data_IF_507735131552
#
_entry.id   IF_507735131552
#
_cell.length_a   1.000
_cell.length_b   1.000
_cell.length_c   1.000
_cell.angle_alpha   90.00
_cell.angle_beta   90.00
_cell.angle_gamma   90.00
#
_symmetry.space_group_name_H-M   'P 1'
#
loop_
_entity.id
_entity.type
_entity.pdbx_description
1 polymer ?
#
# COMPACT_ATOMS: atom_id res chain seq x y z
N UNK A 1 9.78 -6.01 -10.82
CA UNK A 1 10.17 -5.16 -9.11
C UNK A 1 8.74 -5.02 -8.46
N UNK A 2 7.95 -4.08 -9.07
CA UNK A 2 6.80 -3.21 -8.01
C UNK A 2 5.68 -4.20 -7.93
N UNK A 3 5.25 -5.24 -9.02
CA UNK A 3 4.23 -6.17 -9.56
C UNK A 3 4.26 -7.21 -8.11
N UNK A 4 5.67 -7.52 -8.31
CA UNK A 4 6.50 -8.42 -6.97
C UNK A 4 6.27 -8.04 -5.31
N UNK A 5 6.61 -6.61 -5.34
CA UNK A 5 6.25 -5.72 -3.96
C UNK A 5 4.78 -5.97 -3.53
N UNK A 6 4.01 -5.73 -4.70
CA UNK A 6 2.33 -6.14 -4.61
C UNK A 6 1.90 -7.25 -3.49
N UNK A 7 2.90 -8.52 -3.68
CA UNK A 7 2.44 -9.65 -3.23
C UNK A 7 2.30 -9.74 -2.18
N UNK A 8 3.28 -9.11 -0.87
CA UNK A 8 3.17 -8.89 0.54
C UNK A 8 1.96 -8.42 0.43
N UNK A 9 1.57 -7.55 -0.10
CA UNK A 9 0.04 -6.75 0.69
C UNK A 9 -1.01 -7.26 -0.03
N UNK A 10 -0.86 -8.25 -1.08
CA UNK A 10 -2.03 -9.29 -0.47
C UNK A 10 -1.94 -10.59 0.12
N UNK A 11 -0.83 -11.12 0.30
CA UNK A 11 -0.85 -12.10 1.14
C UNK A 11 -1.29 -11.51 2.44
N UNK A 12 -1.05 -10.62 3.19
CA UNK A 12 -1.66 -9.60 4.38
C UNK A 12 -2.84 -9.55 4.37
N UNK A 13 -3.91 -9.38 3.23
CA UNK A 13 -5.16 -9.41 2.73
C UNK A 13 -6.00 -10.54 3.00
N UNK A 14 -5.46 -11.47 2.35
CA UNK A 14 -5.71 -13.02 2.36
C UNK A 14 -5.79 -12.94 3.61
N UNK A 15 -4.35 -12.98 4.71
CA UNK A 15 -4.53 -13.83 6.06
C UNK A 15 -5.16 -13.00 6.91
N UNK A 16 -5.79 -11.61 6.54
CA UNK A 16 -6.52 -10.76 7.37
C UNK A 16 -8.16 -11.71 6.95
N UNK A 17 -8.64 -11.29 5.93
CA UNK A 17 -9.21 -12.00 5.08
C UNK A 17 -10.44 -13.74 5.62
N UNK A 18 -8.70 -14.39 5.90
CA UNK A 18 -8.96 -15.50 6.17
C UNK A 18 -9.24 -15.96 7.91
N UNK A 19 -8.75 -14.87 8.37
CA UNK A 19 -9.13 -14.84 9.92
C UNK A 19 -10.75 -13.99 9.73
N UNK A 20 -10.89 -13.80 9.47
CA UNK A 20 -12.47 -12.87 9.42
C UNK A 20 -12.16 -11.42 9.83
N UNK A 21 -10.92 -10.87 9.65
CA UNK A 21 -10.53 -9.30 10.08
C UNK A 21 -10.58 -8.50 8.87
N UNK A 22 -11.55 -7.70 8.75
CA UNK A 22 -11.58 -6.51 7.59
C UNK A 22 -10.36 -5.46 8.30
N UNK A 23 -9.66 -5.19 7.02
CA UNK A 23 -8.95 -4.45 7.40
C UNK A 23 -9.28 -2.85 7.32
N UNK A 24 -9.35 -1.41 8.03
CA UNK A 24 -9.17 -0.09 7.66
C UNK A 24 -8.56 0.61 6.56
N UNK A 25 -7.33 -0.17 6.83
CA UNK A 25 -6.19 0.83 6.67
C UNK A 25 -5.26 -0.22 6.41
N UNK A 26 -3.92 0.52 5.21
CA UNK A 26 -2.56 -0.34 5.59
C UNK A 26 -1.34 0.99 5.39
N UNK A 27 -0.63 1.19 6.60
CA UNK A 27 0.64 1.67 6.49
C UNK A 27 1.63 0.78 5.78
N UNK A 28 2.61 1.25 4.72
CA UNK A 28 4.06 1.26 4.26
C UNK A 28 4.71 2.21 4.56
N UNK A 29 5.88 1.72 4.18
CA UNK A 29 7.09 2.54 4.77
C UNK A 29 7.70 2.75 3.04
N UNK A 30 7.77 3.99 2.84
CA UNK A 30 8.54 4.93 1.21
C UNK A 30 10.06 4.78 1.47
N UNK A 31 10.55 4.02 0.45
CA UNK A 31 12.30 4.45 0.00
C UNK A 31 12.11 4.86 -1.43
N UNK A 32 12.41 4.40 -2.14
CA UNK A 32 12.05 4.07 -3.70
C UNK A 32 10.77 3.95 -3.90
N UNK A 33 9.93 3.97 -3.63
CA UNK A 33 8.42 4.02 -3.91
C UNK A 33 8.01 2.69 -4.42
N UNK A 34 8.55 1.86 -4.72
CA UNK A 34 8.14 0.62 -5.23
C UNK A 34 7.00 -0.56 -4.67
N UNK A 35 7.07 -0.18 -3.23
CA UNK A 35 6.74 -1.08 -2.14
C UNK A 35 5.31 -0.29 -1.69
N UNK A 36 4.89 0.72 -1.85
CA UNK A 36 4.07 1.52 -2.10
C UNK A 36 3.17 1.63 -2.90
N UNK A 37 4.01 1.76 -4.37
CA UNK A 37 3.38 1.35 -5.48
C UNK A 37 2.42 0.15 -5.64
N UNK A 38 3.24 -1.13 -5.50
CA UNK A 38 2.86 -2.28 -5.14
C UNK A 38 1.71 -2.64 -4.38
N UNK A 39 1.80 -2.19 -2.91
CA UNK A 39 0.49 -2.27 -2.19
C UNK A 39 -0.44 -1.26 -2.49
N UNK A 40 -0.38 -0.21 -2.59
CA UNK A 40 -1.64 0.85 -3.24
C UNK A 40 -2.47 -0.11 -4.62
N UNK A 41 -1.37 -0.88 -5.81
CA UNK A 41 -1.93 -1.55 -6.85
C UNK A 41 -2.73 -2.76 -6.16
N UNK A 42 -1.73 -3.77 -5.02
CA UNK A 42 -2.52 -4.85 -4.67
C UNK A 42 -3.88 -4.55 -3.73
N UNK A 43 -4.04 -3.59 -2.77
CA UNK A 43 -5.10 -3.05 -2.04
C UNK A 43 -6.14 -2.58 -3.05
N UNK A 44 -6.15 -1.73 -4.26
CA UNK A 44 -7.19 -1.31 -5.34
C UNK A 44 -7.77 -2.27 -5.94
N UNK A 45 -7.11 -3.47 -6.43
CA UNK A 45 -7.71 -4.72 -6.84
C UNK A 45 -8.23 -5.54 -5.72
N UNK A 46 -8.04 -5.42 -4.66
CA UNK A 46 -8.60 -6.32 -3.82
C UNK A 46 -9.95 -5.90 -3.09
N UNK A 47 -9.55 -4.01 -3.56
CA UNK A 47 -11.18 -3.46 -3.01
C UNK A 47 -12.02 -3.33 -3.76
N UNK A 48 -11.87 -3.43 -5.21
CA UNK A 48 -12.98 -3.76 -6.29
C UNK A 48 -13.09 -5.28 -6.37
N UNK A 49 -12.16 -6.61 -5.80
CA UNK A 49 -12.91 -7.81 -6.13
C UNK A 49 -13.93 -8.24 -5.44
N UNK A 50 -13.63 -7.67 -3.75
CA UNK A 50 -13.98 -8.23 -2.49
C UNK A 50 -15.41 -7.24 -2.16
N UNK A 51 -15.66 -5.71 -2.93
CA UNK A 51 -16.28 -4.72 -2.50
C UNK A 51 -15.74 -4.24 -0.94
N UNK A 52 -14.83 -3.98 -0.66
CA UNK A 52 -13.85 -3.53 0.53
C UNK A 52 -13.60 -2.24 -0.01
N UNK A 53 -13.24 -1.31 1.48
CA UNK A 53 -12.62 -0.12 1.40
C UNK A 53 -11.41 0.36 1.72
N UNK A 54 -10.30 0.07 1.75
CA UNK A 54 -9.22 -0.37 2.31
C UNK A 54 -8.02 0.69 1.87
N UNK A 55 -8.04 1.55 2.95
CA UNK A 55 -7.01 2.88 2.10
C UNK A 55 -5.20 2.65 2.72
N UNK A 56 -4.63 3.13 1.70
CA UNK A 56 -3.35 3.17 2.26
C UNK A 56 -2.33 4.42 2.73
N UNK A 57 -1.69 4.52 3.24
CA UNK A 57 -1.32 5.32 4.26
C UNK A 57 0.79 5.51 3.95
N UNK A 58 1.17 5.99 3.75
CA UNK A 58 2.59 6.15 3.30
C UNK A 58 3.36 6.51 4.21
N UNK A 59 4.74 6.37 4.77
CA UNK A 59 5.38 6.99 5.50
C UNK A 59 7.20 6.97 5.67
N UNK A 60 7.58 8.01 5.41
CA UNK A 60 9.20 8.20 5.21
C UNK A 60 9.52 8.99 6.40
N UNK A 61 10.97 9.06 6.21
CA UNK A 61 11.42 10.05 7.00
C UNK A 61 11.68 11.59 6.88
N UNK A 62 11.86 12.35 7.65
CA UNK A 62 12.02 14.05 7.43
C UNK A 62 13.12 13.95 6.81
N UNK A 63 14.25 13.40 7.03
CA UNK A 63 15.42 13.51 6.19
C UNK A 63 15.45 13.05 4.86
N UNK A 64 14.52 12.34 4.25
CA UNK A 64 14.24 11.22 3.85
C UNK A 64 13.08 11.45 2.67
N UNK A 65 12.22 12.62 2.79
CA UNK A 65 10.76 12.83 2.11
C UNK A 65 11.09 13.02 0.90
N UNK A 66 11.67 12.25 0.01
CA UNK A 66 11.24 12.47 -1.49
C UNK A 66 9.62 12.17 -1.99
N UNK A 67 9.46 11.28 -1.34
CA UNK A 67 8.13 10.96 -1.85
C UNK A 67 6.85 12.05 -1.72
N UNK A 68 6.99 12.15 -0.46
CA UNK A 68 6.06 13.74 0.25
C UNK A 68 6.10 14.48 -0.76
N UNK A 69 7.55 15.36 -0.96
CA UNK A 69 7.90 16.09 -1.93
C UNK A 69 7.37 16.33 -3.61
N UNK A 70 7.23 15.06 -3.38
CA UNK A 70 7.14 14.84 -5.14
C UNK A 70 5.45 14.51 -5.10
N UNK A 71 5.23 14.25 -4.53
CA UNK A 71 3.49 13.84 -4.35
C UNK A 71 2.84 15.52 -4.17
N UNK A 72 3.34 16.33 -3.39
CA UNK A 72 3.04 17.71 -2.98
C UNK A 72 3.61 18.57 -4.19
N UNK A 73 4.30 18.68 -4.99
CA UNK A 73 4.72 19.47 -5.97
C UNK A 73 4.42 18.45 -7.45
N UNK A 74 3.54 17.69 -7.33
CA UNK A 74 3.37 16.71 -8.81
C UNK A 74 4.25 16.05 -9.26
N UNK A 75 5.44 16.09 -8.95
CA UNK A 75 6.88 15.85 -9.86
C UNK A 75 7.76 14.80 -9.12
#
# INVERSE_FOLDING_TARGET
VILGQGSAAWELLEECASRNRALDWVGVPVGGGGLLAGTAFAVHVWNMKHGTSVKVFAGEPTGADDAFRSLASGK
#
